data_IF_318755242455
#
_entry.id   IF_318755242455
#
_cell.length_a   1.000
_cell.length_b   1.000
_cell.length_c   1.000
_cell.angle_alpha   90.00
_cell.angle_beta   90.00
_cell.angle_gamma   90.00
#
_symmetry.space_group_name_H-M   'P 1'
#
loop_
_entity.id
_entity.type
_entity.pdbx_description
1 polymer ?
#
# COMPACT_ATOMS: atom_id res chain seq x y z
N UNK A 1 21.07 -3.20 12.68
CA UNK A 1 21.17 -2.66 11.85
C UNK A 1 22.08 -0.80 12.74
N UNK A 2 23.46 -1.96 12.74
CA UNK A 2 24.39 -0.96 14.12
C UNK A 2 24.72 -0.09 13.86
N UNK A 3 24.78 1.09 12.89
CA UNK A 3 25.39 1.96 12.13
C UNK A 3 25.00 3.43 12.26
N UNK A 4 24.06 3.67 13.35
CA UNK A 4 23.57 5.13 14.11
C UNK A 4 24.82 5.86 14.71
N UNK A 5 25.94 6.36 14.29
CA UNK A 5 26.39 7.24 14.66
C UNK A 5 25.80 9.48 14.90
N UNK A 6 26.40 9.63 15.79
CA UNK A 6 25.19 11.09 15.72
C UNK A 6 24.24 11.03 16.64
N UNK A 7 23.29 12.30 15.79
CA UNK A 7 21.95 12.15 16.31
C UNK A 7 20.92 11.49 15.89
N UNK A 8 20.59 10.00 15.70
CA UNK A 8 19.68 9.46 14.79
C UNK A 8 19.67 8.04 16.07
N UNK A 9 18.35 7.74 16.41
CA UNK A 9 17.77 6.83 17.01
C UNK A 9 17.21 6.20 16.34
N UNK A 10 17.59 4.51 17.33
CA UNK A 10 16.88 3.19 16.46
C UNK A 10 15.03 3.46 16.70
N UNK A 11 14.18 3.02 15.91
CA UNK A 11 12.82 2.93 15.86
C UNK A 11 12.14 2.60 17.36
N UNK A 12 13.14 1.50 17.78
CA UNK A 12 12.68 0.82 19.16
C UNK A 12 12.99 1.60 20.46
N UNK A 13 13.48 2.75 20.44
CA UNK A 13 14.08 3.29 21.12
C UNK A 13 13.17 4.67 21.33
N UNK A 14 13.03 5.21 19.83
CA UNK A 14 11.94 6.21 20.14
C UNK A 14 9.74 5.33 20.47
N UNK A 15 9.57 4.54 20.19
CA UNK A 15 8.50 3.43 20.69
C UNK A 15 8.46 3.47 22.39
N UNK A 16 9.80 3.17 22.87
CA UNK A 16 9.71 3.16 23.96
C UNK A 16 9.62 4.52 24.68
N UNK A 17 10.22 5.72 24.61
CA UNK A 17 10.44 6.77 24.69
C UNK A 17 9.20 7.42 24.86
N UNK A 18 7.99 6.87 23.75
CA UNK A 18 6.66 7.28 23.53
C UNK A 18 5.63 7.00 24.39
N UNK A 19 6.06 5.71 24.69
CA UNK A 19 5.13 4.55 25.65
C UNK A 19 5.06 5.37 27.25
N UNK A 20 6.64 5.67 27.53
CA UNK A 20 7.12 6.51 28.91
C UNK A 20 6.02 7.58 28.64
N UNK A 21 6.11 8.59 28.06
CA UNK A 21 5.11 9.31 27.94
C UNK A 21 3.48 9.67 28.53
N UNK A 22 3.24 8.17 27.07
CA UNK A 22 2.13 7.61 27.31
C UNK A 22 1.45 7.11 28.37
N UNK A 23 2.01 5.99 29.29
CA UNK A 23 2.33 5.82 30.28
C UNK A 23 2.03 7.13 32.10
N UNK A 24 2.71 8.01 31.00
CA UNK A 24 3.03 9.25 31.89
C UNK A 24 1.27 10.02 32.04
N UNK A 25 0.32 9.72 31.00
CA UNK A 25 -0.42 10.75 31.00
C UNK A 25 -0.46 12.06 30.02
N UNK A 26 1.00 11.79 29.30
CA UNK A 26 0.67 12.96 28.27
C UNK A 26 0.37 12.97 26.90
N UNK A 27 -0.72 14.02 26.79
CA UNK A 27 -1.48 14.10 26.37
C UNK A 27 -1.10 14.88 24.63
N UNK A 28 -0.02 15.76 24.74
CA UNK A 28 0.74 16.71 23.62
C UNK A 28 -0.09 16.47 22.56
N UNK A 29 0.66 15.12 22.04
CA UNK A 29 0.58 14.88 20.53
C UNK A 29 -0.70 14.98 20.22
N UNK A 30 -1.93 14.27 21.31
CA UNK A 30 -3.49 14.21 21.05
C UNK A 30 -3.95 15.58 21.07
N UNK A 31 -3.36 16.83 21.54
CA UNK A 31 -4.30 18.05 21.90
C UNK A 31 -3.24 19.09 20.89
N UNK A 32 -2.64 18.79 19.94
CA UNK A 32 -1.88 19.03 18.57
C UNK A 32 -3.43 19.69 18.05
N UNK A 33 -3.52 21.14 17.98
CA UNK A 33 -4.84 21.65 16.76
C UNK A 33 -3.85 21.53 15.31
N UNK A 34 -5.07 20.75 14.60
CA UNK A 34 -4.15 20.81 12.92
C UNK A 34 -4.84 21.66 12.07
N UNK A 35 -3.85 22.68 11.58
CA UNK A 35 -4.52 23.42 10.47
C UNK A 35 -4.24 22.93 8.92
N UNK A 36 -5.64 22.70 8.59
CA UNK A 36 -5.87 21.67 7.56
C UNK A 36 -5.45 22.14 6.23
N UNK A 37 -4.99 23.68 6.16
CA UNK A 37 -4.38 24.54 4.93
C UNK A 37 -3.00 24.11 5.13
N UNK A 38 -2.66 24.01 6.38
CA UNK A 38 -0.93 23.86 6.69
C UNK A 38 -0.42 23.56 5.35
N UNK A 39 0.65 23.74 4.64
CA UNK A 39 1.54 22.82 3.74
C UNK A 39 2.51 21.79 4.89
N UNK A 40 2.37 20.75 4.11
CA UNK A 40 2.34 19.15 4.54
C UNK A 40 3.51 18.54 3.69
N UNK A 41 2.75 18.06 2.54
CA UNK A 41 3.73 17.25 1.57
C UNK A 41 3.95 18.39 0.11
N UNK A 42 5.32 17.77 -0.06
CA UNK A 42 5.87 18.13 -1.09
C UNK A 42 6.21 16.95 -1.91
N UNK A 43 5.88 16.64 -3.23
CA UNK A 43 5.60 15.71 -4.20
C UNK A 43 6.14 15.91 -5.65
N UNK A 44 7.32 15.36 -6.69
CA UNK A 44 7.74 15.65 -7.10
C UNK A 44 6.89 14.68 -8.21
N UNK A 45 6.55 15.47 -9.45
CA UNK A 45 6.06 15.13 -10.54
C UNK A 45 7.43 15.37 -11.94
N UNK A 46 7.48 14.27 -12.63
CA UNK A 46 7.85 14.46 -14.00
C UNK A 46 7.40 15.60 -15.10
N UNK A 47 7.06 16.83 -14.80
CA UNK A 47 6.58 17.71 -15.82
C UNK A 47 7.03 17.09 -17.59
N UNK A 48 6.45 18.00 -17.87
CA UNK A 48 6.80 17.76 -19.45
C UNK A 48 7.59 18.22 -19.72
N UNK A 49 8.17 19.33 -19.18
CA UNK A 49 9.57 20.05 -19.50
C UNK A 49 10.75 19.43 -18.63
N UNK A 50 11.50 19.47 -19.00
CA UNK A 50 13.04 19.15 -18.54
C UNK A 50 13.07 19.20 -16.62
N UNK A 51 12.47 19.97 -16.19
CA UNK A 51 12.48 20.47 -15.08
C UNK A 51 11.43 19.46 -13.91
N UNK A 52 11.72 18.83 -13.08
CA UNK A 52 11.11 18.61 -11.98
C UNK A 52 10.02 19.36 -11.39
N UNK A 53 8.44 19.02 -11.67
CA UNK A 53 7.68 20.47 -10.85
C UNK A 53 7.69 20.00 -9.33
N UNK A 54 7.64 20.77 -8.33
CA UNK A 54 7.22 20.20 -6.81
C UNK A 54 5.56 20.72 -6.28
N UNK A 55 4.54 20.06 -6.23
CA UNK A 55 3.55 20.38 -5.95
C UNK A 55 3.20 19.70 -4.43
N UNK A 56 2.74 21.23 -4.06
CA UNK A 56 2.55 21.70 -2.39
C UNK A 56 0.39 21.19 -2.37
N UNK A 57 1.12 20.36 -1.13
CA UNK A 57 -0.42 20.04 -0.60
C UNK A 57 -0.03 19.76 1.03
N UNK A 58 -1.80 20.71 1.42
CA UNK A 58 -1.88 20.88 2.46
C UNK A 58 -3.00 19.17 3.42
N UNK A 59 -2.43 19.43 4.66
CA UNK A 59 -3.71 18.09 5.06
C UNK A 59 -5.06 17.84 4.22
N UNK A 60 -5.80 18.92 4.36
CA UNK A 60 -7.05 19.02 3.63
C UNK A 60 -6.82 18.06 2.12
N UNK A 61 -6.01 18.37 0.89
CA UNK A 61 -5.98 17.91 -0.03
C UNK A 61 -5.90 15.95 0.18
N UNK A 62 -4.89 15.86 1.01
CA UNK A 62 -5.16 14.57 1.27
C UNK A 62 -5.92 14.05 1.96
N UNK A 63 -6.43 14.44 2.92
CA UNK A 63 -7.80 13.96 3.65
C UNK A 63 -8.57 13.47 2.81
N UNK A 64 -9.04 14.88 2.07
CA UNK A 64 -10.55 14.49 1.56
C UNK A 64 -10.50 13.38 0.50
N UNK A 65 -8.89 13.38 -0.16
CA UNK A 65 -8.81 12.36 -1.21
C UNK A 65 -9.00 10.98 -0.60
N UNK A 66 -8.21 10.49 0.70
CA UNK A 66 -8.84 9.09 1.36
C UNK A 66 -10.06 8.97 1.88
N UNK A 67 -10.71 10.18 2.05
CA UNK A 67 -12.36 10.61 3.05
C UNK A 67 -13.16 10.00 0.95
N UNK A 68 -12.73 10.55 -0.19
CA UNK A 68 -13.33 10.65 -1.21
C UNK A 68 -13.16 8.92 -1.65
N UNK A 69 -11.69 8.08 -1.88
CA UNK A 69 -12.09 6.97 -1.85
C UNK A 69 -12.75 6.11 -1.02
N UNK A 70 -12.45 6.21 0.54
CA UNK A 70 -13.21 5.40 1.54
C UNK A 70 -14.93 5.26 0.85
N UNK A 71 -15.57 6.03 0.45
CA UNK A 71 -16.85 6.16 0.41
C UNK A 71 -17.44 5.06 -1.29
N UNK A 72 -16.30 4.82 -2.32
CA UNK A 72 -16.22 3.80 -3.30
C UNK A 72 -15.82 2.96 -2.72
N UNK A 73 -14.78 2.75 -2.20
CA UNK A 73 -14.41 1.57 -1.58
C UNK A 73 -14.34 0.87 -0.47
N UNK A 74 -14.85 -0.31 0.19
CA UNK A 74 -15.10 -0.53 1.92
C UNK A 74 -13.82 -1.16 1.47
N UNK A 75 -13.54 -0.63 2.72
CA UNK A 75 -12.29 -1.27 3.51
C UNK A 75 -12.81 -1.48 4.81
N UNK A 76 -12.33 -2.63 5.58
CA UNK A 76 -11.91 -3.20 6.82
C UNK A 76 -10.92 -3.04 7.54
N UNK A 77 -11.06 -3.01 9.10
CA UNK A 77 -9.98 -3.13 9.33
C UNK A 77 -8.92 -4.29 9.83
N UNK A 78 -9.55 -5.82 9.02
CA UNK A 78 -8.45 -6.72 8.45
C UNK A 78 -8.12 -7.04 7.33
N UNK A 79 -8.26 -6.29 6.79
CA UNK A 79 -7.39 -6.13 5.31
C UNK A 79 -6.39 -5.60 5.39
N UNK A 80 -5.43 -6.28 4.54
CA UNK A 80 -4.16 -5.91 4.44
C UNK A 80 -4.03 -5.43 3.22
N UNK A 81 -3.43 -3.92 2.97
CA UNK A 81 -3.02 -3.82 1.68
C UNK A 81 -1.47 -4.18 1.62
N UNK A 82 -1.01 -4.34 0.35
CA UNK A 82 -0.14 -4.50 -0.08
C UNK A 82 1.00 -3.27 -1.12
N UNK A 83 1.57 -2.87 -0.48
CA UNK A 83 2.27 -1.52 -0.97
C UNK A 83 3.35 -2.12 -1.62
N UNK A 84 3.39 -2.07 -2.99
CA UNK A 84 3.98 -2.28 -3.94
C UNK A 84 5.16 -1.15 -4.94
N UNK A 85 4.18 -0.35 -5.03
CA UNK A 85 4.47 1.13 -6.23
C UNK A 85 5.55 1.92 -4.94
N UNK A 86 5.63 2.79 -5.40
CA UNK A 86 6.59 3.81 -5.04
C UNK A 86 5.95 4.69 -3.96
N UNK A 87 6.14 4.91 -2.62
CA UNK A 87 5.72 5.89 -2.03
C UNK A 87 5.84 7.26 -1.84
N UNK A 88 6.65 7.59 -2.88
CA UNK A 88 7.06 9.37 -3.61
C UNK A 88 6.31 9.05 -4.37
N UNK A 89 5.37 8.31 -4.98
CA UNK A 89 3.94 9.10 -5.98
C UNK A 89 3.07 8.95 -5.08
N UNK A 90 1.90 9.62 -5.38
CA UNK A 90 0.72 10.45 -4.52
C UNK A 90 -0.33 9.27 -4.50
N UNK A 91 -0.28 8.44 -5.58
CA UNK A 91 -1.14 7.25 -5.79
C UNK A 91 -0.71 6.34 -4.66
N UNK A 92 0.10 5.73 -4.97
CA UNK A 92 0.64 4.99 -3.50
C UNK A 92 0.69 5.68 -2.23
N UNK A 93 1.40 6.68 -1.55
CA UNK A 93 1.28 7.40 -0.69
C UNK A 93 0.11 7.68 -0.53
N UNK A 94 -1.05 7.96 -0.64
CA UNK A 94 -2.32 8.33 -0.49
C UNK A 94 -3.22 7.04 -0.22
N UNK A 95 -3.31 6.56 -1.41
CA UNK A 95 -4.78 5.39 -1.35
C UNK A 95 -4.13 3.81 -0.99
N UNK A 96 -2.50 3.65 -1.23
CA UNK A 96 -2.01 2.39 -0.74
C UNK A 96 -1.32 2.54 0.79
N UNK A 97 -1.28 3.70 1.14
CA UNK A 97 -1.05 4.27 2.64
C UNK A 97 -1.48 4.48 3.70
N UNK A 98 -1.81 5.81 3.39
CA UNK A 98 -2.84 6.44 4.29
C UNK A 98 -4.23 5.87 4.19
N UNK A 99 -4.64 5.59 3.24
CA UNK A 99 -6.04 5.19 3.03
C UNK A 99 -6.23 4.12 3.99
N UNK A 100 -5.48 2.99 4.09
CA UNK A 100 -5.53 2.00 4.89
C UNK A 100 -5.32 2.33 6.19
N UNK A 101 -4.39 3.05 6.64
CA UNK A 101 -4.55 3.70 8.34
C UNK A 101 -5.59 4.47 8.60
N UNK A 102 -6.08 5.33 7.54
CA UNK A 102 -7.30 6.10 8.16
C UNK A 102 -8.57 5.54 8.57
N UNK A 103 -8.47 3.86 7.59
CA UNK A 103 -9.48 2.80 7.81
C UNK A 103 -9.00 1.67 9.12
N UNK A 104 -8.13 1.82 9.74
CA UNK A 104 -7.42 0.64 10.83
C UNK A 104 -7.01 -0.41 10.03
N UNK A 105 -6.56 -0.27 8.73
CA UNK A 105 -6.39 -1.66 8.39
C UNK A 105 -4.75 -1.28 8.41
N UNK A 106 -4.56 -2.70 7.79
CA UNK A 106 -2.81 -3.10 7.81
C UNK A 106 -2.01 -2.91 6.56
N UNK A 107 -0.59 -2.23 6.34
CA UNK A 107 0.38 -2.32 5.45
C UNK A 107 1.20 -2.99 5.71
N UNK A 108 1.54 -4.05 4.78
CA UNK A 108 2.85 -5.50 4.27
C UNK A 108 3.18 -4.36 3.04
N UNK A 109 4.98 -3.64 3.21
CA UNK A 109 5.30 -3.17 2.62
C UNK A 109 6.05 -4.27 1.75
N UNK A 110 6.10 -4.41 0.82
CA UNK A 110 6.97 -5.18 -0.47
C UNK A 110 8.72 -5.05 -0.44
N UNK A 111 9.54 -5.96 0.14
CA UNK A 111 10.88 -5.37 -0.14
C UNK A 111 11.70 -5.62 -1.18
N UNK A 112 10.80 -5.40 -2.56
CA UNK A 112 11.25 -4.79 -3.91
C UNK A 112 10.57 -6.05 -5.27
N UNK A 113 10.93 -6.04 -6.07
CA UNK A 113 9.93 -6.34 -7.59
C UNK A 113 10.70 -7.59 -7.31
N UNK A 114 11.82 -8.15 -6.62
CA UNK A 114 12.13 -9.36 -7.02
C UNK A 114 11.48 -10.36 -5.42
N UNK A 115 10.67 -9.85 -4.41
CA UNK A 115 10.12 -10.54 -3.91
C UNK A 115 8.75 -10.31 -3.46
N UNK A 116 7.90 -9.90 -4.69
CA UNK A 116 6.61 -9.69 -4.94
C UNK A 116 5.89 -11.27 -4.45
N UNK A 117 6.28 -11.93 -5.04
CA UNK A 117 5.73 -13.03 -4.86
C UNK A 117 5.98 -13.75 -3.31
N UNK A 118 6.75 -13.99 -2.99
CA UNK A 118 7.25 -14.53 -1.39
C UNK A 118 6.78 -13.56 -0.71
N UNK A 119 7.03 -12.26 -0.38
CA UNK A 119 6.46 -11.42 0.70
C UNK A 119 4.14 -11.62 0.44
N UNK A 120 3.90 -11.82 -1.00
CA UNK A 120 2.53 -11.71 -1.26
C UNK A 120 2.00 -13.01 -0.03
N UNK A 121 2.58 -13.92 -0.40
CA UNK A 121 2.50 -15.46 0.34
C UNK A 121 2.76 -15.40 2.00
N UNK A 122 3.42 -14.57 2.53
CA UNK A 122 3.88 -14.22 3.35
C UNK A 122 2.90 -13.26 4.44
N UNK A 123 2.18 -12.50 3.89
CA UNK A 123 1.50 -11.06 4.10
C UNK A 123 -0.18 -11.35 4.20
N UNK A 124 0.06 -12.25 2.93
CA UNK A 124 -1.25 -12.49 2.57
C UNK A 124 -2.50 -11.18 2.39
N UNK A 125 -2.01 -10.67 1.42
CA UNK A 125 -2.96 -9.35 1.65
C UNK A 125 -4.30 -9.61 0.81
N UNK A 126 -5.05 -8.71 1.24
CA UNK A 126 -6.39 -8.32 0.86
C UNK A 126 -6.81 -8.11 -0.42
N UNK A 127 -5.58 -6.33 -0.64
CA UNK A 127 -5.86 -5.30 -1.51
C UNK A 127 -4.50 -4.78 -1.65
N UNK A 128 -4.27 -4.52 -2.95
CA UNK A 128 -3.05 -3.90 -3.70
C UNK A 128 -3.50 -3.03 -5.10
N UNK A 129 -3.03 -2.08 -4.29
CA UNK A 129 -2.90 -1.28 -5.82
C UNK A 129 -1.95 -1.62 -7.09
N UNK A 130 -2.33 -1.97 -7.89
CA UNK A 130 -1.49 -1.92 -9.57
C UNK A 130 -1.57 -1.35 -10.44
N UNK A 131 -0.44 -1.17 -11.14
CA UNK A 131 -0.20 -0.17 -12.67
C UNK A 131 -0.19 -1.61 -13.64
N UNK A 132 -0.60 -1.38 -14.55
CA UNK A 132 -0.84 -2.20 -15.76
C UNK A 132 -0.02 -3.32 -15.98
N UNK A 133 1.35 -2.77 -16.37
CA UNK A 133 2.85 -3.15 -16.10
C UNK A 133 3.18 -4.30 -15.23
N UNK A 134 2.57 -3.94 -13.77
CA UNK A 134 2.72 -5.03 -12.80
C UNK A 134 1.89 -5.89 -12.86
N UNK A 135 0.75 -5.65 -13.41
CA UNK A 135 -0.44 -6.82 -13.75
C UNK A 135 -0.25 -7.47 -14.65
N UNK A 136 0.81 -6.85 -15.46
CA UNK A 136 1.19 -7.98 -16.80
C UNK A 136 2.46 -9.03 -16.36
N UNK A 137 3.18 -7.90 -15.34
CA UNK A 137 4.21 -8.71 -15.26
C UNK A 137 4.36 -9.72 -14.00
N UNK A 138 2.84 -10.12 -13.11
CA UNK A 138 2.30 -11.03 -12.54
C UNK A 138 1.96 -11.86 -13.20
N UNK A 139 1.40 -11.78 -14.40
CA UNK A 139 0.55 -12.74 -15.27
C UNK A 139 1.56 -13.64 -16.06
N UNK A 140 2.50 -13.14 -17.08
CA UNK A 140 3.61 -13.34 -17.02
C UNK A 140 4.35 -14.50 -16.46
N UNK A 141 4.61 -14.11 -14.88
CA UNK A 141 5.60 -15.04 -14.47
C UNK A 141 4.17 -16.08 -13.87
N UNK A 142 2.80 -15.82 -12.99
CA UNK A 142 2.33 -16.93 -13.36
C UNK A 142 1.99 -18.18 -14.66
N UNK A 143 1.84 -17.97 -15.32
CA UNK A 143 1.94 -18.04 -16.41
C UNK A 143 3.01 -18.77 -16.49
N UNK A 144 3.87 -18.24 -16.99
CA UNK A 144 5.59 -19.44 -16.93
C UNK A 144 6.17 -20.39 -16.11
N UNK A 145 4.79 -20.45 -14.49
CA UNK A 145 4.88 -21.28 -13.58
C UNK A 145 4.32 -22.07 -13.71
N UNK A 146 3.11 -22.19 -14.11
CA UNK A 146 1.85 -23.17 -14.42
C UNK A 146 2.79 -23.86 -15.97
N UNK A 147 3.45 -23.31 -16.83
CA UNK A 147 4.28 -24.08 -18.07
C UNK A 147 5.11 -24.65 -17.37
N UNK A 148 5.98 -25.13 -16.83
CA UNK A 148 6.95 -25.21 -16.09
C UNK A 148 6.31 -26.19 -14.81
N UNK A 149 5.53 -26.52 -14.78
CA UNK A 149 4.81 -27.36 -13.64
C UNK A 149 4.34 -28.56 -14.22
N UNK A 150 4.34 -28.40 -15.76
CA UNK A 150 3.30 -29.40 -16.56
C UNK A 150 1.83 -29.49 -16.24
N UNK A 151 1.53 -28.36 -15.31
CA UNK A 151 0.16 -28.81 -14.97
C UNK A 151 -0.87 -27.39 -15.74
N UNK A 152 -0.51 -26.95 -16.84
CA UNK A 152 -0.73 -26.03 -18.14
C UNK A 152 -2.46 -26.99 -18.67
N UNK A 153 -2.59 -27.92 -18.74
CA UNK A 153 -3.91 -28.94 -19.38
C UNK A 153 -4.31 -28.59 -18.61
N UNK A 154 -4.15 -28.82 -16.97
CA UNK A 154 -5.62 -28.55 -15.95
C UNK A 154 -5.81 -27.49 -15.50
N UNK A 155 -4.93 -26.65 -15.26
CA UNK A 155 -5.50 -25.18 -15.29
C UNK A 155 -6.37 -24.68 -16.14
N UNK A 156 -5.96 -24.75 -17.10
CA UNK A 156 -7.26 -24.43 -18.38
C UNK A 156 -8.40 -25.11 -18.94
N UNK A 157 -8.14 -26.11 -18.32
CA UNK A 157 -9.45 -26.76 -17.96
C UNK A 157 -10.36 -26.31 -16.88
N UNK A 158 -9.65 -26.08 -15.89
CA UNK A 158 -10.69 -25.77 -14.74
C UNK A 158 -10.98 -24.13 -14.63
N UNK A 159 -10.30 -23.11 -15.40
CA UNK A 159 -10.79 -21.90 -15.85
C UNK A 159 -11.92 -22.40 -16.73
N UNK A 160 -11.56 -22.85 -18.21
CA UNK A 160 -12.63 -23.09 -18.55
C UNK A 160 -13.87 -23.61 -18.01
N UNK A 161 -13.96 -24.54 -17.06
CA UNK A 161 -15.29 -24.90 -16.32
C UNK A 161 -15.57 -23.63 -15.09
N UNK A 162 -14.67 -22.90 -14.62
CA UNK A 162 -15.41 -21.65 -13.88
C UNK A 162 -15.90 -20.90 -14.73
N UNK A 163 -15.63 -20.54 -15.95
CA UNK A 163 -16.27 -19.59 -16.57
C UNK A 163 -17.22 -20.11 -17.17
N UNK A 164 -18.09 -21.28 -17.65
CA UNK A 164 -19.04 -21.66 -18.05
C UNK A 164 -20.32 -22.18 -16.66
N UNK A 165 -19.60 -21.94 -15.53
CA UNK A 165 -20.31 -21.81 -14.20
C UNK A 165 -20.59 -20.64 -14.03
N UNK A 166 -20.14 -19.30 -13.99
CA UNK A 166 -20.08 -18.03 -14.08
C UNK A 166 -21.08 -18.00 -15.11
N UNK A 167 -20.97 -18.03 -16.34
CA UNK A 167 -21.81 -17.27 -17.28
C UNK A 167 -23.79 -18.09 -17.35
N UNK A 168 -23.91 -19.35 -16.12
CA UNK A 168 -25.05 -19.72 -15.77
C UNK A 168 -25.48 -18.85 -14.40
N UNK A 169 -24.51 -17.87 -13.92
CA UNK A 169 -24.71 -17.64 -12.25
C UNK A 169 -23.92 -18.03 -11.42
N UNK A 170 -23.64 -19.01 -11.51
CA UNK A 170 -22.98 -19.74 -10.46
C UNK A 170 -22.10 -19.22 -9.83
N UNK A 171 -21.30 -18.56 -8.79
CA UNK A 171 -20.48 -17.77 -8.13
C UNK A 171 -19.54 -18.80 -7.42
N UNK A 172 -18.15 -18.51 -7.93
CA UNK A 172 -17.10 -19.68 -7.38
C UNK A 172 -15.70 -18.80 -7.02
#
# INVERSE_FOLDING_TARGET
NDGVQGRDVGIEHVIAEGKKLTDAGNTEYMDVEIDPEEFKFLIFTSGTTSQAKGVMLCHRNLAENVNAVSKYVKIYERDIFFSVLPLHHTYESSIGALLPFANGSSVAICGGLRYIVPDMQEAKPTAMLAVPLLVESLYKKINQSIEKSGKAGLVNSMLHLTNALKSVGIDI
#
